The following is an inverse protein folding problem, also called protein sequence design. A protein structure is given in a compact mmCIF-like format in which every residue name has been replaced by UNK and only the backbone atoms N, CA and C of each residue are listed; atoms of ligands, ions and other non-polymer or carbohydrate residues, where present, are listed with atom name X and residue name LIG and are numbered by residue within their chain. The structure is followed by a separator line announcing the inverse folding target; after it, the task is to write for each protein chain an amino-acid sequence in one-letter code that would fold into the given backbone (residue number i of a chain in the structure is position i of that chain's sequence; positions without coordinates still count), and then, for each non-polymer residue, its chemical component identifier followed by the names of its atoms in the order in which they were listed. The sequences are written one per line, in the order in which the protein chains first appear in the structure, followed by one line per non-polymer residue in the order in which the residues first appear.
data_IF_409528555636
#
_entry.id   IF_409528555636
#
_cell.length_a   1.000
_cell.length_b   1.000
_cell.length_c   1.000
_cell.angle_alpha   90.00
_cell.angle_beta   90.00
_cell.angle_gamma   90.00
#
_symmetry.space_group_name_H-M   'P 1'
#
loop_
_entity.id
_entity.type
_entity.pdbx_description
1 polymer ?
#
# COMPACT_ATOMS: atom_id res chain seq x y z
N UNK A 1 13.36 -14.54 25.66
CA UNK A 1 14.93 -13.73 26.33
C UNK A 1 14.29 -12.24 27.32
N UNK A 2 15.01 -12.12 27.97
CA UNK A 2 15.01 -10.86 28.98
C UNK A 2 16.62 -10.10 29.16
N UNK A 3 16.66 -8.95 28.37
CA UNK A 3 17.75 -8.31 28.65
C UNK A 3 18.07 -6.89 29.14
N UNK A 4 18.71 -6.91 29.70
CA UNK A 4 18.97 -5.63 30.08
C UNK A 4 19.90 -4.59 30.12
N UNK A 5 19.73 -3.54 29.67
CA UNK A 5 20.90 -2.41 29.14
C UNK A 5 20.87 -0.95 29.86
N UNK A 6 22.05 -0.95 30.65
CA UNK A 6 21.40 0.92 31.16
C UNK A 6 22.90 1.93 30.65
N UNK A 7 22.10 3.01 30.27
CA UNK A 7 23.07 3.99 29.97
C UNK A 7 23.84 4.72 30.63
N UNK A 8 25.59 4.46 30.40
CA UNK A 8 26.24 5.03 31.67
C UNK A 8 27.48 6.06 31.17
N UNK A 9 27.88 7.23 31.15
CA UNK A 9 26.95 8.03 32.37
C UNK A 9 25.83 8.68 32.30
N UNK A 10 24.39 8.43 32.75
CA UNK A 10 23.32 8.83 31.97
C UNK A 10 22.93 10.34 32.20
N UNK A 11 22.39 10.30 30.64
CA UNK A 11 21.97 11.79 30.25
C UNK A 11 20.63 12.16 30.16
N UNK A 12 19.74 13.00 31.51
CA UNK A 12 18.39 13.01 30.98
C UNK A 12 17.34 13.63 29.79
N UNK A 13 18.38 14.48 29.33
CA UNK A 13 18.16 15.25 27.95
C UNK A 13 18.00 13.94 27.12
N UNK A 14 19.21 13.51 26.61
CA UNK A 14 19.10 11.94 25.62
C UNK A 14 18.44 11.20 25.74
N UNK A 15 18.75 10.67 27.05
CA UNK A 15 17.20 9.60 27.56
C UNK A 15 15.54 10.23 26.94
N UNK A 16 15.30 11.53 27.23
CA UNK A 16 14.27 11.96 26.67
C UNK A 16 14.10 12.05 25.55
N UNK A 17 15.10 12.81 24.68
CA UNK A 17 14.85 12.27 23.46
C UNK A 17 14.66 11.14 22.65
N UNK A 18 15.14 10.35 23.43
CA UNK A 18 15.57 8.48 22.77
C UNK A 18 14.29 8.09 22.85
N UNK A 19 13.49 8.52 24.42
CA UNK A 19 12.00 7.93 24.17
C UNK A 19 11.12 8.37 23.69
N UNK A 20 11.23 10.22 22.86
CA UNK A 20 9.55 10.85 22.75
C UNK A 20 9.15 11.18 23.54
N UNK A 21 8.36 11.56 23.27
CA UNK A 21 6.65 12.09 23.92
C UNK A 21 6.38 11.48 24.18
N UNK A 22 5.63 10.97 25.27
CA UNK A 22 4.92 9.95 26.22
C UNK A 22 5.68 8.59 25.51
N UNK A 23 6.62 8.31 25.43
CA UNK A 23 7.58 6.66 25.18
C UNK A 23 7.23 6.61 23.83
N UNK A 24 6.79 7.65 22.49
CA UNK A 24 6.39 7.09 21.84
C UNK A 24 7.40 6.14 20.85
N UNK A 25 8.69 6.54 20.41
CA UNK A 25 9.50 5.51 20.04
C UNK A 25 9.63 4.24 20.46
N UNK A 26 9.68 4.32 21.89
CA UNK A 26 9.72 2.78 22.46
C UNK A 26 8.44 2.09 21.97
N UNK A 27 7.40 2.80 22.13
CA UNK A 27 6.56 1.87 21.59
C UNK A 27 6.53 1.48 20.21
N UNK A 28 7.08 2.47 19.23
CA UNK A 28 7.26 2.59 17.78
C UNK A 28 8.41 1.01 17.57
N UNK A 29 9.20 0.80 18.31
CA UNK A 29 10.10 -0.25 18.27
C UNK A 29 9.88 -1.59 19.10
N UNK A 30 8.66 -1.42 20.18
CA UNK A 30 7.77 -2.40 20.52
C UNK A 30 6.96 -3.15 19.75
N UNK A 31 6.25 -2.57 18.53
CA UNK A 31 5.27 -2.62 17.78
C UNK A 31 6.40 -3.24 16.70
N UNK A 32 7.34 -2.96 16.18
CA UNK A 32 7.97 -3.24 14.98
C UNK A 32 8.99 -4.83 14.96
N UNK A 33 9.42 -4.63 16.11
CA UNK A 33 10.43 -5.88 16.76
C UNK A 33 9.96 -6.95 17.25
N UNK A 34 8.59 -6.82 17.81
CA UNK A 34 7.78 -7.59 18.51
C UNK A 34 8.26 -8.09 19.91
N UNK A 35 8.43 -6.40 20.52
CA UNK A 35 9.38 -6.76 21.93
C UNK A 35 8.38 -6.43 23.43
N UNK A 36 8.66 -5.77 24.46
CA UNK A 36 8.20 -5.38 25.20
C UNK A 36 9.60 -4.57 25.73
N UNK A 37 9.06 -2.95 25.79
CA UNK A 37 10.46 -2.21 27.11
C UNK A 37 10.14 -2.03 27.78
N UNK A 38 10.17 -2.08 29.22
CA UNK A 38 10.19 -1.51 30.05
C UNK A 38 11.88 -0.67 30.65
N UNK A 39 11.14 0.71 31.01
CA UNK A 39 11.90 1.80 31.61
C UNK A 39 12.27 1.65 33.04
N UNK A 40 13.08 1.83 33.61
CA UNK A 40 13.50 2.41 35.27
C UNK A 40 14.96 3.49 34.98
N UNK A 41 14.35 4.60 34.99
CA UNK A 41 15.17 5.81 34.71
C UNK A 41 16.13 5.65 33.69
N UNK A 42 17.75 5.06 33.82
CA UNK A 42 19.05 4.56 32.24
C UNK A 42 18.57 3.91 32.43
N UNK A 43 17.67 2.26 33.16
CA UNK A 43 18.02 1.29 32.67
C UNK A 43 16.51 0.87 31.51
N UNK A 44 16.86 0.13 30.54
CA UNK A 44 15.90 -0.42 29.71
C UNK A 44 16.06 -2.12 29.68
N UNK A 45 14.88 -2.57 29.81
CA UNK A 45 14.86 -4.27 30.18
C UNK A 45 13.68 -4.47 28.67
N UNK A 46 14.24 -5.27 28.19
CA UNK A 46 13.85 -5.52 26.81
C UNK A 46 13.52 -7.56 26.86
N UNK A 47 12.36 -7.42 26.75
CA UNK A 47 11.63 -8.95 26.83
C UNK A 47 11.70 -9.05 25.16
N UNK A 48 11.71 -10.31 24.71
CA UNK A 48 10.98 -10.98 23.26
C UNK A 48 12.25 -12.25 22.84
N UNK A 49 11.79 -12.65 21.54
CA UNK A 49 12.25 -13.45 20.64
C UNK A 49 14.03 -12.78 20.98
N UNK A 50 14.91 -13.97 21.38
CA UNK A 50 16.29 -13.58 20.96
C UNK A 50 17.08 -12.76 20.12
N UNK A 51 16.81 -13.01 18.97
CA UNK A 51 17.25 -12.28 18.01
C UNK A 51 16.19 -10.60 18.13
N UNK A 52 15.27 -10.54 18.21
CA UNK A 52 14.51 -9.08 17.96
C UNK A 52 15.18 -8.51 19.70
N UNK A 53 14.87 -9.07 20.73
CA UNK A 53 15.37 -8.02 22.13
C UNK A 53 17.19 -7.94 21.92
N UNK A 54 17.67 -8.78 20.99
CA UNK A 54 18.67 -8.13 20.72
C UNK A 54 19.53 -7.02 19.76
N UNK A 55 18.10 -7.06 18.82
CA UNK A 55 18.66 -6.02 17.70
C UNK A 55 17.75 -5.10 18.40
N UNK A 56 16.32 -5.24 19.20
CA UNK A 56 16.23 -3.66 20.12
C UNK A 56 17.23 -2.85 20.83
N UNK A 57 17.70 -3.62 21.47
CA UNK A 57 18.90 -3.40 22.20
C UNK A 57 20.15 -2.20 21.40
N UNK A 58 20.42 -3.06 20.54
CA UNK A 58 21.42 -2.17 19.73
C UNK A 58 20.84 -0.88 18.82
N UNK A 59 19.84 -0.87 18.50
CA UNK A 59 18.47 0.20 17.90
C UNK A 59 18.92 1.10 19.12
N UNK A 60 18.28 0.81 20.31
CA UNK A 60 18.44 1.67 21.55
C UNK A 60 19.70 2.53 21.54
N UNK A 61 20.51 1.73 21.26
CA UNK A 61 21.98 2.57 21.96
C UNK A 61 22.20 3.71 20.45
N UNK A 62 22.17 3.10 18.74
CA UNK A 62 22.80 3.61 17.93
C UNK A 62 21.29 5.01 18.07
N UNK A 63 20.53 4.93 18.48
CA UNK A 63 19.30 6.31 19.02
C UNK A 63 19.84 7.13 19.65
N UNK A 64 20.74 6.26 21.08
CA UNK A 64 20.83 7.06 21.96
C UNK A 64 22.25 7.98 21.87
N UNK A 65 22.78 7.57 20.63
CA UNK A 65 24.13 8.27 20.09
C UNK A 65 23.64 9.20 19.50
N UNK A 66 22.67 9.40 18.77
CA UNK A 66 22.12 10.38 18.03
C UNK A 66 21.27 11.54 18.77
N UNK A 67 20.88 11.12 19.93
CA UNK A 67 19.73 11.58 21.01
C UNK A 67 20.54 13.30 21.74
N UNK A 68 21.37 13.46 20.79
CA UNK A 68 22.17 15.00 21.67
C UNK A 68 20.68 16.06 21.15
N UNK A 69 20.32 16.02 20.50
CA UNK A 69 18.88 16.60 20.01
C UNK A 69 17.59 15.74 20.06
N UNK A 70 16.21 16.25 19.87
CA UNK A 70 15.03 15.57 19.58
C UNK A 70 15.12 14.94 18.20
N UNK A 71 15.00 13.41 18.43
CA UNK A 71 14.79 12.96 17.31
C UNK A 71 13.44 12.29 16.42
N UNK A 72 13.53 13.52 14.95
CA UNK A 72 12.27 13.44 14.37
C UNK A 72 11.65 11.69 14.67
N UNK A 73 10.32 11.63 15.08
CA UNK A 73 9.74 10.27 14.08
C UNK A 73 10.16 9.57 12.42
N UNK A 74 10.55 10.30 11.96
CA UNK A 74 11.03 9.80 10.62
C UNK A 74 12.72 8.84 10.78
N UNK A 75 13.08 9.51 11.65
CA UNK A 75 14.68 8.99 12.28
C UNK A 75 14.19 8.03 12.62
N UNK A 76 13.39 7.69 13.52
CA UNK A 76 12.89 6.56 14.47
C UNK A 76 12.52 5.63 13.25
N UNK A 77 11.77 6.25 12.53
CA UNK A 77 11.53 4.83 11.42
C UNK A 77 12.59 4.03 10.46
N UNK A 78 13.55 4.90 10.07
CA UNK A 78 14.25 4.95 9.14
C UNK A 78 15.26 3.74 9.56
N UNK A 79 15.76 4.20 11.32
CA UNK A 79 16.64 3.33 11.72
C UNK A 79 15.75 1.81 12.29
N UNK A 80 14.23 1.81 12.24
CA UNK A 80 13.81 0.80 12.77
C UNK A 80 13.60 -0.03 11.34
N UNK A 81 13.53 0.46 10.23
CA UNK A 81 13.72 -0.40 8.60
C UNK A 81 14.85 -0.66 8.53
N UNK A 82 16.20 -0.10 8.93
CA UNK A 82 17.35 -1.10 8.80
C UNK A 82 17.45 -2.26 9.88
N UNK A 83 16.58 -1.65 11.19
CA UNK A 83 17.14 -2.93 12.23
C UNK A 83 16.27 -4.70 11.78
N UNK A 84 14.97 -3.56 11.42
CA UNK A 84 14.46 -5.14 10.72
C UNK A 84 14.69 -5.74 9.55
N UNK A 85 15.47 -5.38 8.31
CA UNK A 85 16.30 -5.95 7.40
C UNK A 85 17.36 -7.17 7.79
N UNK A 86 17.63 -6.78 9.03
CA UNK A 86 18.83 -7.76 9.55
C UNK A 86 18.46 -8.36 9.72
N UNK A 87 16.91 -8.74 10.50
CA UNK A 87 16.38 -10.10 11.24
C UNK A 87 15.84 -10.48 10.54
N UNK A 88 15.58 -10.41 8.92
CA UNK A 88 15.56 -11.09 8.16
C UNK A 88 16.03 -12.85 7.76
N UNK A 89 15.84 -13.84 7.84
CA UNK A 89 17.22 -15.09 7.95
C UNK A 89 16.77 -14.78 6.49
N UNK A 90 18.49 -15.74 6.40
CA UNK A 90 18.79 -15.51 4.73
C UNK A 90 17.85 -17.10 4.29
N UNK A 91 17.63 -17.65 4.82
CA UNK A 91 16.29 -19.00 4.39
C UNK A 91 14.66 -18.06 4.24
N UNK A 92 14.57 -16.98 4.00
CA UNK A 92 13.48 -16.15 4.13
C UNK A 92 13.49 -15.45 2.62
N UNK A 93 15.03 -15.25 2.46
CA UNK A 93 15.45 -15.13 0.87
C UNK A 93 15.22 -15.88 -0.30
N UNK A 94 15.52 -17.47 0.29
CA UNK A 94 15.25 -18.61 -0.75
C UNK A 94 14.00 -18.42 -0.43
N UNK A 95 12.96 -18.50 0.48
CA UNK A 95 11.54 -18.99 0.73
C UNK A 95 10.37 -18.02 -0.49
N UNK A 96 10.88 -17.00 -0.65
CA UNK A 96 10.34 -16.37 -1.67
C UNK A 96 10.03 -16.11 -2.79
N UNK A 97 11.26 -16.85 -3.44
CA UNK A 97 11.29 -17.44 -4.38
C UNK A 97 10.75 -19.54 -4.77
N UNK A 98 10.17 -20.14 -3.32
CA UNK A 98 10.02 -21.35 -3.40
C UNK A 98 7.89 -21.37 -2.79
N UNK A 99 7.62 -20.25 -2.77
CA UNK A 99 6.33 -20.47 -1.75
C UNK A 99 4.99 -20.02 -2.80
N UNK A 100 5.43 -20.70 -3.80
CA UNK A 100 4.06 -20.82 -4.72
C UNK A 100 3.39 -22.35 -4.40
N UNK A 101 3.99 -22.57 -3.09
CA UNK A 101 3.22 -23.80 -2.85
C UNK A 101 2.67 -24.02 -1.33
N UNK A 102 1.15 -23.64 -1.20
CA UNK A 102 1.06 -24.04 -0.01
C UNK A 102 1.27 -23.65 1.19
N UNK A 103 1.13 -22.13 1.56
CA UNK A 103 0.56 -21.98 3.36
C UNK A 103 -1.19 -22.03 3.46
N UNK A 104 -1.57 -22.67 4.56
CA UNK A 104 -2.94 -23.09 5.37
C UNK A 104 -3.73 -21.82 5.07
N UNK A 105 -4.99 -22.18 4.55
CA UNK A 105 -5.86 -21.13 4.88
C UNK A 105 -6.49 -20.91 5.78
N UNK A 106 -5.51 -19.66 6.26
CA UNK A 106 -5.51 -18.32 7.09
C UNK A 106 -6.84 -17.35 6.37
N UNK A 107 -8.38 -16.94 6.66
CA UNK A 107 -9.07 -16.73 6.22
C UNK A 107 -8.72 -15.29 6.41
N UNK A 108 -8.67 -14.71 5.37
CA UNK A 108 -7.98 -13.20 4.93
C UNK A 108 -9.04 -12.50 5.62
N UNK A 109 -9.52 -11.89 6.79
CA UNK A 109 -10.63 -10.71 7.07
C UNK A 109 -10.12 -9.30 7.32
N UNK A 110 -10.81 -8.57 6.29
CA UNK A 110 -10.90 -7.17 6.23
C UNK A 110 -11.79 -6.61 7.18
N UNK A 111 -11.47 -5.85 8.02
CA UNK A 111 -12.38 -4.83 8.78
C UNK A 111 -12.96 -3.66 7.74
N UNK A 112 -13.94 -3.97 7.23
CA UNK A 112 -14.60 -2.98 6.23
C UNK A 112 -16.27 -3.16 6.57
N UNK A 113 -17.42 -2.51 6.09
CA UNK A 113 -18.62 -2.61 6.40
C UNK A 113 -19.06 -3.95 5.78
N UNK A 114 -18.62 -3.99 5.05
CA UNK A 114 -19.32 -5.62 4.31
C UNK A 114 -17.89 -6.65 5.08
N UNK A 115 -19.11 -7.53 5.67
CA UNK A 115 -18.46 -8.58 6.44
C UNK A 115 -17.78 -9.98 5.96
N UNK A 116 -18.93 -9.97 4.72
CA UNK A 116 -18.85 -11.13 3.54
C UNK A 116 -17.53 -10.46 3.00
N UNK A 117 -16.99 -9.80 2.95
CA UNK A 117 -15.80 -9.69 1.65
C UNK A 117 -14.30 -10.55 2.29
N UNK A 118 -14.15 -11.56 0.99
CA UNK A 118 -13.39 -12.19 0.68
C UNK A 118 -12.93 -12.86 -0.70
N UNK A 119 -11.74 -12.91 -0.71
CA UNK A 119 -11.28 -13.40 -2.44
C UNK A 119 -12.33 -14.50 -2.94
N UNK A 120 -13.03 -14.29 -3.92
CA UNK A 120 -13.67 -15.44 -4.48
C UNK A 120 -12.61 -16.29 -5.78
N UNK A 121 -11.55 -15.84 -6.19
CA UNK A 121 -10.68 -16.66 -6.45
C UNK A 121 -9.47 -16.89 -6.21
N UNK A 122 -8.33 -17.86 -6.39
CA UNK A 122 -6.90 -17.85 -5.89
C UNK A 122 -6.58 -16.87 -6.32
N UNK A 123 -6.51 -15.91 -7.82
CA UNK A 123 -5.86 -14.85 -7.85
C UNK A 123 -6.15 -13.74 -7.12
N UNK A 124 -7.10 -13.42 -6.35
CA UNK A 124 -7.91 -12.57 -5.65
C UNK A 124 -7.12 -12.92 -4.09
N UNK A 125 -7.15 -14.28 -3.67
CA UNK A 125 -6.94 -14.56 -2.58
C UNK A 125 -5.02 -14.01 -2.47
N UNK A 126 -4.48 -14.58 -3.64
CA UNK A 126 -2.97 -13.98 -3.54
C UNK A 126 -2.52 -12.58 -3.91
N UNK A 127 -3.85 -12.25 -4.48
CA UNK A 127 -3.46 -10.35 -4.54
C UNK A 127 -3.86 -9.91 -3.34
N UNK A 128 -4.85 -10.61 -2.65
CA UNK A 128 -5.41 -9.58 -0.98
C UNK A 128 -4.00 -10.30 -0.09
N UNK A 129 -3.00 -11.34 -0.20
CA UNK A 129 -2.16 -11.45 0.80
C UNK A 129 -0.72 -10.64 0.15
N UNK A 130 -0.58 -10.48 -1.20
CA UNK A 130 0.27 -9.81 -1.67
C UNK A 130 0.26 -8.07 -0.99
N UNK A 131 -0.80 -7.56 -1.06
CA UNK A 131 -0.95 -6.17 -0.37
C UNK A 131 -0.80 -6.39 0.65
N UNK A 132 -1.04 -7.26 1.36
CA UNK A 132 -0.85 -6.90 2.95
C UNK A 132 0.47 -7.12 3.63
N UNK A 133 1.02 -8.17 2.88
CA UNK A 133 2.79 -8.67 2.53
C UNK A 133 3.70 -7.56 1.95
N UNK A 134 3.33 -6.69 1.24
CA UNK A 134 4.28 -5.93 0.49
C UNK A 134 4.47 -4.27 0.63
N UNK A 135 5.19 -3.37 0.46
CA UNK A 135 4.76 -2.29 0.37
C UNK A 135 4.19 -2.03 -1.00
N UNK A 136 4.64 -2.43 -2.02
CA UNK A 136 4.26 -1.74 -3.59
C UNK A 136 3.43 -3.57 -3.58
N UNK A 137 2.09 -3.22 -4.42
CA UNK A 137 1.76 -4.48 -4.97
C UNK A 137 0.74 -4.42 -6.28
N UNK A 138 1.56 -4.65 -7.15
CA UNK A 138 0.76 -4.67 -8.84
C UNK A 138 -0.32 -5.24 -8.96
N UNK A 139 -1.34 -5.34 -9.53
CA UNK A 139 -2.99 -5.71 -10.09
C UNK A 139 -3.28 -5.74 -11.25
N UNK A 140 -2.76 -6.27 -12.49
CA UNK A 140 -2.56 -6.33 -13.46
C UNK A 140 -3.45 -7.27 -14.21
N UNK A 141 -4.50 -6.83 -14.96
CA UNK A 141 -5.09 -7.89 -15.61
C UNK A 141 -6.84 -7.64 -16.15
N UNK A 142 -7.67 -7.97 -17.06
CA UNK A 142 -9.08 -7.73 -17.17
C UNK A 142 -9.98 -7.04 -16.57
N UNK A 143 -10.85 -5.89 -16.87
CA UNK A 143 -12.09 -5.38 -16.05
C UNK A 143 -12.80 -6.49 -15.81
N UNK A 144 -13.17 -6.14 -14.21
CA UNK A 144 -14.42 -6.99 -13.83
C UNK A 144 -13.76 -7.85 -13.21
N UNK A 145 -12.22 -7.98 -12.80
CA UNK A 145 -11.58 -9.29 -11.44
C UNK A 145 -11.68 -8.58 -10.57
N UNK A 146 -11.93 -7.57 -9.73
CA UNK A 146 -12.17 -7.18 -8.44
C UNK A 146 -11.12 -6.37 -8.00
N UNK A 147 -10.09 -6.17 -9.15
CA UNK A 147 -8.85 -5.05 -8.79
C UNK A 147 -8.79 -4.15 -7.62
N UNK A 148 -9.53 -3.40 -7.99
CA UNK A 148 -9.67 -1.99 -7.80
C UNK A 148 -10.38 -2.00 -6.37
N UNK A 149 -11.75 -2.74 -6.49
CA UNK A 149 -12.41 -2.41 -5.24
C UNK A 149 -11.79 -3.37 -4.06
N UNK A 150 -10.78 -4.56 -4.29
CA UNK A 150 -10.30 -5.22 -3.75
C UNK A 150 -8.97 -4.65 -2.65
N UNK A 151 -8.44 -3.92 -3.98
CA UNK A 151 -7.21 -2.64 -3.18
C UNK A 151 -7.76 -1.48 -2.35
N UNK A 152 -9.26 -0.92 -2.77
CA UNK A 152 -9.57 0.00 -1.83
C UNK A 152 -10.43 -1.38 -0.55
N UNK A 153 -10.51 -2.03 -0.84
CA UNK A 153 -10.53 -2.74 0.66
C UNK A 153 -9.52 -3.03 1.59
N UNK A 154 -8.63 -2.98 1.19
CA UNK A 154 -7.56 -3.30 2.58
C UNK A 154 -6.84 -2.12 2.76
N UNK A 155 -7.07 -0.73 1.93
CA UNK A 155 -7.11 0.19 1.68
C UNK A 155 -7.91 1.18 3.14
N UNK A 156 -9.03 0.79 3.30
CA UNK A 156 -10.19 1.07 4.28
C UNK A 156 -9.91 -0.01 5.87
N UNK A 157 -9.47 -1.09 5.37
CA UNK A 157 -8.74 -2.22 6.72
C UNK A 157 -7.57 -1.16 6.82
N UNK A 158 -6.76 -0.80 6.56
CA UNK A 158 -5.87 -0.56 6.71
C UNK A 158 -5.56 1.06 7.80
N UNK A 159 -6.62 1.66 7.37
CA UNK A 159 -7.11 2.62 7.93
C UNK A 159 -8.02 2.49 9.56
N UNK A 160 -8.47 1.49 9.13
CA UNK A 160 -9.74 1.10 11.07
C UNK A 160 -8.86 0.68 11.49
N UNK A 161 -7.66 -0.15 11.13
CA UNK A 161 -6.66 -0.73 11.82
C UNK A 161 -5.42 0.45 12.51
N UNK A 162 -5.32 1.91 11.86
CA UNK A 162 -4.45 2.50 12.08
C UNK A 162 -3.34 2.41 11.73
N UNK A 163 -3.15 1.49 10.46
CA UNK A 163 -1.85 0.90 10.42
C UNK A 163 -1.20 1.94 9.23
N UNK A 164 -1.79 3.06 8.43
CA UNK A 164 -2.19 4.03 7.92
C UNK A 164 -3.03 5.30 8.64
N UNK A 165 -2.56 6.87 7.51
CA UNK A 165 -3.59 7.82 9.01
C UNK A 165 -4.44 8.27 7.50
N UNK A 166 -4.09 8.03 6.32
CA UNK A 166 -4.86 8.37 5.57
C UNK A 166 -4.87 7.59 4.07
N UNK A 167 -5.82 7.30 3.21
CA UNK A 167 -6.49 6.79 2.07
C UNK A 167 -6.10 7.88 0.83
N UNK A 168 -5.62 7.71 -0.07
CA UNK A 168 -5.32 8.32 -1.26
C UNK A 168 -5.74 7.81 -2.68
N UNK A 169 -6.28 7.78 -3.14
CA UNK A 169 -6.87 7.42 -4.28
C UNK A 169 -6.39 8.20 -5.90
N UNK A 170 -5.83 7.65 -6.49
CA UNK A 170 -5.47 8.70 -7.42
C UNK A 170 -5.60 8.07 -9.16
N UNK A 171 -5.60 8.44 -10.06
CA UNK A 171 -6.24 8.20 -11.61
C UNK A 171 -5.03 8.57 -12.54
N UNK A 172 -4.80 8.38 -13.60
CA UNK A 172 -4.45 9.04 -14.56
C UNK A 172 -5.50 10.05 -15.59
N UNK A 173 -5.05 10.93 -15.54
CA UNK A 173 -5.97 11.71 -16.43
C UNK A 173 -6.02 11.24 -17.82
N UNK A 174 -6.22 10.47 -18.57
CA UNK A 174 -6.31 10.45 -19.85
C UNK A 174 -7.65 11.13 -20.52
N UNK A 175 -7.27 12.22 -21.53
CA UNK A 175 -8.48 12.11 -22.56
C UNK A 175 -8.62 11.40 -23.70
N UNK A 176 -9.68 10.32 -23.22
CA UNK A 176 -10.44 9.11 -23.71
C UNK A 176 -11.48 10.07 -24.65
N UNK A 177 -10.95 10.42 -25.65
CA UNK A 177 -11.47 10.42 -27.07
C UNK A 177 -12.25 12.10 -26.91
N UNK A 178 -12.51 12.57 -25.94
CA UNK A 178 -12.82 13.70 -25.23
C UNK A 178 -12.06 15.09 -24.75
N UNK A 179 -11.38 16.05 -25.31
CA UNK A 179 -10.33 17.06 -24.57
C UNK A 179 -11.39 17.25 -23.59
N UNK A 180 -10.52 16.91 -22.36
CA UNK A 180 -10.86 17.70 -21.24
C UNK A 180 -11.11 19.60 -21.66
N UNK A 181 -10.40 20.28 -22.63
CA UNK A 181 -10.81 21.27 -22.72
C UNK A 181 -12.08 21.92 -23.08
N UNK A 182 -12.85 20.75 -23.41
CA UNK A 182 -14.61 20.77 -24.08
C UNK A 182 -15.51 20.67 -23.15
N UNK A 183 -15.25 20.29 -21.99
CA UNK A 183 -16.19 20.40 -20.44
C UNK A 183 -16.07 21.50 -20.12
N UNK A 184 -17.37 21.97 -19.55
CA UNK A 184 -17.55 23.26 -18.98
C UNK A 184 -17.06 23.10 -17.18
N UNK A 185 -16.57 23.82 -16.44
CA UNK A 185 -16.20 23.90 -15.04
C UNK A 185 -14.47 23.95 -14.96
N UNK A 186 -14.68 23.84 -14.17
CA UNK A 186 -12.85 23.96 -13.32
C UNK A 186 -12.66 22.53 -13.55
N UNK A 187 -10.92 22.48 -13.32
CA UNK A 187 -10.29 21.15 -13.73
C UNK A 187 -10.88 19.91 -12.60
N UNK A 188 -11.45 20.46 -11.16
CA UNK A 188 -11.94 19.63 -10.39
C UNK A 188 -13.15 18.99 -10.88
N UNK A 189 -14.40 19.49 -11.39
CA UNK A 189 -15.83 19.41 -11.63
C UNK A 189 -15.12 18.21 -13.13
N UNK A 190 -14.21 18.52 -14.19
CA UNK A 190 -14.41 18.00 -15.12
C UNK A 190 -13.52 16.50 -14.86
N UNK A 191 -12.66 16.42 -13.84
CA UNK A 191 -12.24 14.98 -13.20
C UNK A 191 -12.97 13.98 -12.47
N UNK A 192 -14.19 14.62 -12.25
CA UNK A 192 -15.27 14.23 -11.19
C UNK A 192 -15.62 13.01 -12.02
N UNK A 193 -15.91 12.53 -13.18
CA UNK A 193 -16.56 11.76 -13.74
C UNK A 193 -16.09 10.52 -13.66
N UNK A 194 -14.81 10.38 -14.26
CA UNK A 194 -13.23 9.88 -13.98
C UNK A 194 -13.66 8.39 -12.44
N UNK A 195 -13.70 9.68 -11.56
CA UNK A 195 -13.13 8.77 -10.17
C UNK A 195 -14.36 8.49 -9.59
N UNK A 196 -15.63 8.47 -10.47
CA UNK A 196 -16.98 7.32 -9.93
C UNK A 196 -16.97 6.30 -9.37
N UNK A 197 -16.45 5.78 -10.01
CA UNK A 197 -15.67 4.12 -9.59
C UNK A 197 -15.49 4.04 -8.41
N UNK A 198 -14.03 4.52 -7.70
CA UNK A 198 -13.42 4.95 -6.63
C UNK A 198 -14.49 5.63 -5.93
N UNK A 199 -15.29 6.07 -5.65
CA UNK A 199 -16.29 6.59 -4.96
C UNK A 199 -17.35 5.63 -4.12
N UNK A 200 -17.85 5.01 -5.33
CA UNK A 200 -18.95 4.00 -5.35
C UNK A 200 -18.10 2.39 -4.53
N UNK A 201 -17.28 2.20 -4.63
CA UNK A 201 -16.24 1.11 -3.86
C UNK A 201 -15.93 2.22 -2.62
N UNK A 202 -15.72 3.23 -2.24
CA UNK A 202 -15.72 3.46 -0.97
C UNK A 202 -17.08 3.66 -0.40
N UNK A 203 -17.82 4.18 -0.90
CA UNK A 203 -19.36 4.29 -0.50
C UNK A 203 -19.85 2.51 0.13
N UNK A 204 -19.62 1.82 -0.55
CA UNK A 204 -19.64 0.24 -0.35
C UNK A 204 -18.99 -0.48 0.66
N UNK A 205 -18.09 0.02 0.99
CA UNK A 205 -16.96 -0.49 1.71
C UNK A 205 -17.12 0.19 3.14
N UNK A 206 -17.40 1.76 3.52
CA UNK A 206 -16.97 2.13 4.61
C UNK A 206 -18.59 3.06 4.44
N UNK A 207 -19.60 2.92 3.87
CA UNK A 207 -20.45 3.64 4.09
C UNK A 207 -20.97 5.68 3.48
N UNK A 208 -21.75 5.89 3.37
CA UNK A 208 -21.51 7.47 2.87
C UNK A 208 -21.45 8.55 3.73
N UNK A 209 -21.39 8.59 4.90
CA UNK A 209 -21.22 9.17 6.44
C UNK A 209 -19.84 9.25 6.99
N UNK A 210 -19.23 8.18 6.79
CA UNK A 210 -18.25 7.69 7.30
C UNK A 210 -17.28 8.21 5.85
N UNK A 211 -17.66 8.07 4.66
CA UNK A 211 -16.76 8.42 3.80
C UNK A 211 -16.43 10.26 3.49
N UNK A 212 -17.88 10.89 4.08
CA UNK A 212 -17.81 12.49 4.03
C UNK A 212 -16.77 12.76 5.34
N UNK A 213 -17.57 12.61 6.39
CA UNK A 213 -16.40 12.50 6.85
C UNK A 213 -15.06 12.52 7.37
N UNK A 214 -14.55 11.29 6.61
CA UNK A 214 -12.61 11.18 6.50
C UNK A 214 -12.43 12.42 5.01
N UNK A 215 -13.40 12.76 4.19
CA UNK A 215 -13.01 13.82 3.14
C UNK A 215 -13.05 15.05 3.92
N UNK A 216 -13.60 15.45 4.88
CA UNK A 216 -13.50 16.69 5.79
C UNK A 216 -12.42 16.88 6.19
N UNK A 217 -11.67 15.36 6.93
CA UNK A 217 -10.84 15.24 7.65
C UNK A 217 -9.96 15.19 7.22
N UNK A 218 -9.38 15.08 5.82
CA UNK A 218 -8.46 15.15 5.26
C UNK A 218 -7.58 13.47 5.34
N UNK A 219 -8.59 12.41 5.53
CA UNK A 219 -7.98 11.27 5.82
C UNK A 219 -8.34 10.49 4.41
N UNK A 220 -9.04 11.03 3.71
CA UNK A 220 -9.34 10.65 2.19
C UNK A 220 -9.28 11.31 1.32
N UNK A 221 -8.52 11.20 0.30
CA UNK A 221 -8.02 11.80 -1.25
C UNK A 221 -8.32 11.31 -2.38
N UNK A 222 -9.17 12.28 -3.32
CA UNK A 222 -9.24 11.94 -4.22
C UNK A 222 -8.95 12.57 -5.44
N UNK A 223 -7.72 12.23 -6.16
CA UNK A 223 -6.85 13.58 -7.06
C UNK A 223 -6.67 13.01 -8.17
N UNK A 224 -6.21 13.94 -9.41
CA UNK A 224 -5.71 12.94 -10.66
C UNK A 224 -4.08 12.87 -10.27
N UNK A 225 -3.20 11.81 -10.88
CA UNK A 225 -2.14 11.81 -10.74
C UNK A 225 -1.21 13.08 -10.49
N UNK A 226 -1.30 14.06 -11.32
CA UNK A 226 -0.54 14.67 -11.69
C UNK A 226 -0.37 15.51 -9.96
N UNK A 227 -1.20 15.49 -9.37
CA UNK A 227 -1.23 15.80 -8.10
C UNK A 227 -0.62 15.44 -7.20
N UNK A 228 -0.08 13.96 -7.51
CA UNK A 228 0.88 13.75 -6.72
C UNK A 228 2.35 14.09 -6.79
N UNK A 229 2.76 15.27 -7.97
CA UNK A 229 3.92 15.34 -8.14
C UNK A 229 4.38 16.44 -7.12
N UNK A 230 6.19 16.23 -6.68
CA UNK A 230 6.14 17.77 -5.37
C UNK A 230 5.94 16.85 -4.04
N UNK A 231 5.07 15.95 -3.73
CA UNK A 231 4.85 15.83 -3.02
C UNK A 231 5.58 13.85 -2.23
N UNK A 232 5.53 14.17 -1.07
CA UNK A 232 5.78 12.93 -0.13
C UNK A 232 5.01 12.30 0.42
N UNK A 233 4.27 10.96 0.20
CA UNK A 233 3.19 10.25 0.90
C UNK A 233 3.47 9.20 2.13
N UNK A 234 3.77 9.90 3.09
CA UNK A 234 3.98 9.50 4.65
C UNK A 234 2.77 8.26 4.73
N UNK A 235 2.81 7.41 5.41
CA UNK A 235 1.77 7.11 6.67
C UNK A 235 0.08 6.17 5.57
N UNK A 236 0.43 6.42 4.32
CA UNK A 236 -0.42 6.51 3.33
C UNK A 236 -0.74 5.45 3.04
N UNK A 237 -2.27 5.07 2.53
CA UNK A 237 -2.14 3.68 1.78
C UNK A 237 -2.86 4.40 0.58
N UNK A 238 -2.07 4.49 -0.56
CA UNK A 238 -1.96 5.18 -1.74
C UNK A 238 -2.46 4.23 -3.05
N UNK A 239 -3.80 4.23 -3.80
CA UNK A 239 -3.81 3.65 -4.91
C UNK A 239 -4.02 4.48 -5.93
N UNK A 240 -2.99 3.92 -7.15
CA UNK A 240 -3.13 4.37 -8.73
C UNK A 240 -3.99 3.06 -9.29
N UNK A 241 -5.10 3.25 -9.67
CA UNK A 241 -6.08 2.84 -10.53
C UNK A 241 -5.64 3.71 -12.06
N UNK A 242 -6.04 2.60 -12.73
CA UNK A 242 -5.99 2.91 -14.08
C UNK A 242 -5.01 2.75 -14.95
N UNK A 243 -3.33 2.44 -14.80
CA UNK A 243 -2.24 2.67 -14.19
C UNK A 243 -1.77 2.54 -15.81
N UNK A 244 -2.57 1.45 -16.39
CA UNK A 244 -1.95 1.28 -17.98
C UNK A 244 -1.90 2.29 -18.78
N UNK A 245 -3.02 3.57 -18.18
CA UNK A 245 -3.01 4.83 -18.98
C UNK A 245 -1.62 5.67 -18.28
N UNK A 246 -1.13 5.82 -17.64
CA UNK A 246 0.27 6.10 -17.30
C UNK A 246 1.13 5.83 -18.28
N UNK A 247 2.41 7.54 -18.50
CA UNK A 247 3.79 6.86 -19.10
C UNK A 247 4.66 6.51 -17.77
N UNK A 248 5.98 5.85 -18.92
CA UNK A 248 6.80 5.52 -17.95
C UNK A 248 7.61 6.78 -16.79
N UNK A 249 7.40 7.94 -17.27
CA UNK A 249 7.73 9.19 -16.46
C UNK A 249 6.47 9.10 -15.38
N UNK A 250 5.71 9.44 -15.54
CA UNK A 250 4.54 9.40 -14.62
C UNK A 250 4.40 8.19 -13.67
N UNK A 251 4.53 6.93 -14.13
CA UNK A 251 4.86 5.75 -12.80
C UNK A 251 6.01 5.84 -12.43
N UNK A 252 7.07 6.19 -12.87
CA UNK A 252 8.35 6.50 -12.19
C UNK A 252 8.15 7.65 -10.89
N UNK A 253 7.58 8.47 -11.33
CA UNK A 253 7.04 9.72 -10.52
C UNK A 253 5.75 9.47 -9.36
N UNK A 254 5.21 9.04 -9.62
CA UNK A 254 4.34 8.07 -8.95
C UNK A 254 5.00 6.98 -7.86
N UNK A 255 6.05 6.16 -8.18
CA UNK A 255 6.39 5.53 -7.44
C UNK A 255 7.69 5.94 -6.56
N UNK A 256 7.79 7.12 -6.84
CA UNK A 256 9.11 7.69 -6.22
C UNK A 256 8.45 8.72 -4.85
N UNK A 257 6.87 8.58 -5.03
CA UNK A 257 6.44 9.17 -4.07
C UNK A 257 6.02 8.74 -2.85
N UNK A 258 6.23 7.20 -2.89
CA UNK A 258 5.43 6.74 -1.34
C UNK A 258 6.92 7.22 -0.21
N UNK A 259 6.61 6.80 0.60
CA UNK A 259 6.76 7.48 1.85
C UNK A 259 7.04 6.78 2.52
N UNK A 260 7.69 7.02 3.98
CA UNK A 260 7.46 5.90 5.35
C UNK A 260 6.44 5.67 5.65
N UNK A 261 6.16 4.51 5.74
CA UNK A 261 4.92 3.55 6.21
C UNK A 261 3.96 3.85 5.23
N UNK A 262 3.95 4.25 4.58
CA UNK A 262 3.33 4.10 3.38
C UNK A 262 3.17 2.52 2.37
N UNK A 263 1.62 2.20 1.66
CA UNK A 263 1.65 1.18 0.95
C UNK A 263 1.08 1.75 -0.11
N UNK A 264 1.29 0.65 -1.15
CA UNK A 264 0.73 1.13 -3.06
C UNK A 264 0.18 0.07 -3.41
N UNK A 265 -0.51 0.21 -4.04
CA UNK A 265 -1.37 -0.91 -4.64
C UNK A 265 -1.45 0.03 -6.12
N UNK A 266 -1.37 -0.22 -7.03
CA UNK A 266 -1.42 -0.35 -8.17
C UNK A 266 -1.91 -0.94 -9.47
N UNK A 267 -2.98 -0.57 -9.78
CA UNK A 267 -4.22 -1.64 -11.07
C UNK A 267 -4.46 -0.83 -11.75
N UNK A 268 -4.27 -1.78 -13.31
CA UNK A 268 -5.07 -1.88 -15.06
C UNK A 268 -4.99 -3.06 -15.22
N UNK A 269 -5.22 -2.81 -16.14
CA UNK A 269 -5.31 -3.58 -17.76
C UNK A 269 -4.85 -2.99 -19.13
N UNK A 270 -3.96 -4.46 -19.25
CA UNK A 270 -2.87 -3.79 -20.10
C UNK A 270 -3.94 -3.98 -21.48
N UNK A 271 -4.46 -4.77 -21.80
CA UNK A 271 -5.37 -4.71 -23.16
C UNK A 271 -5.81 -3.14 -23.25
N UNK A 272 -6.26 -2.48 -22.49
CA UNK A 272 -7.14 -1.25 -22.40
C UNK A 272 -6.45 0.01 -22.44
N UNK A 273 -5.02 0.35 -23.24
CA UNK A 273 -4.24 1.54 -23.21
C UNK A 273 -5.25 2.28 -24.30
N UNK A 274 -5.54 3.50 -23.46
CA UNK A 274 -5.94 4.78 -24.12
C UNK A 274 -5.13 5.75 -24.36
N UNK A 275 -3.52 5.17 -24.73
CA UNK A 275 -2.30 6.50 -23.84
C UNK A 275 -2.27 6.97 -25.98
N UNK A 276 -1.61 8.13 -26.29
CA UNK A 276 -1.57 8.31 -27.76
C UNK A 276 -0.97 7.73 -28.58
N UNK A 277 -0.59 6.90 -29.96
CA UNK A 277 -0.20 6.38 -30.70
C UNK A 277 1.38 6.40 -29.99
N UNK A 278 2.11 5.39 -30.49
CA UNK A 278 3.40 5.45 -29.73
C UNK A 278 4.35 5.84 -28.55
N UNK A 279 3.31 6.24 -27.63
CA UNK A 279 3.47 6.14 -25.91
C UNK A 279 3.56 4.76 -25.59
N UNK A 280 4.60 4.76 -25.03
CA UNK A 280 4.81 2.98 -24.08
C UNK A 280 3.81 3.26 -22.78
N UNK A 281 3.39 2.54 -22.55
CA UNK A 281 2.17 2.49 -20.97
C UNK A 281 3.44 2.36 -19.71
N UNK A 282 3.47 2.94 -18.73
CA UNK A 282 4.15 2.96 -17.52
C UNK A 282 3.77 1.72 -16.95
N UNK A 283 2.61 0.96 -17.06
CA UNK A 283 2.62 0.27 -15.82
C UNK A 283 3.32 -1.20 -16.78
N UNK A 284 3.15 -1.58 -18.24
CA UNK A 284 3.93 -2.49 -19.07
C UNK A 284 5.58 -2.31 -18.42
N UNK A 285 5.81 -0.90 -18.61
CA UNK A 285 7.47 -0.40 -18.66
C UNK A 285 7.92 -1.13 -17.21
N UNK A 286 7.21 -0.44 -15.77
CA UNK A 286 7.12 -0.75 -14.48
C UNK A 286 6.88 -2.21 -14.10
N UNK A 287 6.54 -2.88 -14.89
CA UNK A 287 6.41 -4.35 -14.44
C UNK A 287 7.34 -5.05 -14.73
N UNK A 288 8.48 -4.67 -16.04
CA UNK A 288 9.00 -5.27 -16.67
C UNK A 288 10.66 -4.78 -15.62
N UNK A 289 10.56 -3.77 -15.63
CA UNK A 289 12.00 -2.58 -14.51
C UNK A 289 11.90 -3.37 -13.34
N UNK A 290 10.74 -3.40 -12.65
CA UNK A 290 10.23 -3.79 -10.80
C UNK A 290 10.45 -5.35 -10.73
N UNK A 291 10.63 -6.08 -11.58
CA UNK A 291 10.46 -7.65 -11.65
C UNK A 291 11.33 -8.26 -10.39
N UNK A 292 12.08 -7.48 -10.39
CA UNK A 292 13.18 -8.00 -9.20
C UNK A 292 13.92 -7.20 -8.03
N UNK A 293 12.67 -6.00 -8.22
CA UNK A 293 13.50 -5.12 -6.88
C UNK A 293 12.07 -6.01 -5.11
N UNK A 294 12.72 -5.83 -4.27
CA UNK A 294 12.11 -6.71 -3.09
C UNK A 294 11.26 -5.81 -3.05
N UNK A 295 10.12 -6.10 -2.20
CA UNK A 295 9.26 -5.33 -1.66
C UNK A 295 7.92 -5.15 -2.23
N UNK A 296 8.49 -5.36 -3.89
CA UNK A 296 7.24 -5.58 -4.89
C UNK A 296 6.88 -6.45 -4.89
N UNK A 297 5.14 -6.83 -5.39
CA UNK A 297 4.43 -8.34 -5.57
C UNK A 297 3.76 -7.28 -6.67
N UNK A 298 3.46 -8.95 -7.61
CA UNK A 298 2.54 -8.38 -8.32
C UNK A 298 1.92 -9.82 -8.65
N UNK A 299 0.36 -9.20 -8.89
CA UNK A 299 -0.38 -10.04 -9.28
C UNK A 299 -1.39 -10.21 -10.45
N UNK A 300 -1.20 -11.36 -11.64
CA UNK A 300 -1.75 -11.35 -12.05
C UNK A 300 -3.10 -11.99 -12.50
N UNK A 301 -4.71 -10.90 -13.33
CA UNK A 301 -5.73 -12.11 -13.53
C UNK A 301 -6.07 -12.09 -14.41
N UNK A 302 -6.23 -13.10 -14.61
CA UNK A 302 -6.98 -14.15 -15.88
C UNK A 302 -8.84 -13.52 -16.17
N UNK A 303 -9.36 -13.98 -17.51
CA UNK A 303 -10.60 -13.99 -17.49
C UNK A 303 -11.38 -14.83 -16.84
N UNK A 304 -10.60 -15.66 -15.75
CA UNK A 304 -11.02 -16.62 -15.38
C UNK A 304 -11.85 -15.99 -13.92
N UNK A 305 -10.77 -14.77 -13.61
CA UNK A 305 -10.99 -14.34 -12.35
C UNK A 305 -12.08 -13.22 -12.43
N UNK A 306 -12.83 -12.58 -13.71
CA UNK A 306 -13.79 -12.26 -13.92
C UNK A 306 -15.11 -12.51 -12.90
N UNK A 307 -15.79 -11.49 -12.09
CA UNK A 307 -16.70 -12.04 -11.34
C UNK A 307 -17.74 -10.87 -11.88
N UNK A 308 -18.70 -11.49 -12.87
CA UNK A 308 -19.74 -10.37 -13.00
C UNK A 308 -20.96 -11.14 -12.66
N UNK A 309 -22.31 -10.49 -13.17
CA UNK A 309 -23.39 -10.90 -13.14
C UNK A 309 -23.60 -12.13 -14.13
N UNK A 310 -24.10 -13.43 -14.28
CA UNK A 310 -24.19 -14.51 -15.48
C UNK A 310 -25.17 -14.10 -16.56
N UNK A 311 -26.01 -12.98 -16.58
CA UNK A 311 -26.39 -12.51 -17.81
C UNK A 311 -25.33 -11.75 -18.31
N UNK A 312 -24.52 -10.95 -17.52
CA UNK A 312 -23.49 -9.87 -18.62
C UNK A 312 -22.36 -10.73 -18.87
N UNK A 313 -21.68 -12.00 -18.58
CA UNK A 313 -20.97 -12.72 -19.43
C UNK A 313 -21.45 -13.44 -20.42
N UNK A 314 -22.60 -13.62 -20.69
CA UNK A 314 -23.50 -14.08 -22.02
C UNK A 314 -23.21 -12.93 -22.82
N UNK A 315 -23.65 -12.17 -22.17
CA UNK A 315 -23.46 -10.78 -23.52
C UNK A 315 -22.23 -10.06 -23.97
N UNK A 316 -21.25 -10.39 -22.96
CA UNK A 316 -19.99 -10.69 -23.50
C UNK A 316 -19.16 -11.70 -24.62
N UNK A 317 -19.60 -12.93 -24.10
CA UNK A 317 -19.25 -13.96 -25.14
C UNK A 317 -19.75 -13.44 -26.27
N UNK A 318 -21.54 -13.48 -26.58
CA UNK A 318 -22.59 -12.90 -27.68
C UNK A 318 -21.21 -12.02 -28.57
N UNK A 319 -21.39 -10.95 -28.22
CA UNK A 319 -20.14 -9.93 -28.80
C UNK A 319 -19.09 -10.01 -29.03
N UNK A 320 -18.10 -10.82 -28.55
CA UNK A 320 -16.77 -11.97 -28.79
C UNK A 320 -16.79 -12.82 -29.68
N UNK A 321 -18.31 -13.62 -30.22
CA UNK A 321 -18.51 -14.51 -31.10
C UNK A 321 -18.76 -13.75 -32.14
N UNK A 322 -19.39 -12.44 -32.20
CA UNK A 322 -20.37 -12.27 -33.53
C UNK A 322 -18.62 -10.83 -34.00
N UNK A 323 -17.81 -10.52 -33.56
CA UNK A 323 -16.24 -10.23 -34.08
C UNK A 323 -15.69 -11.70 -34.16
N UNK A 324 -15.79 -12.63 -34.00
CA UNK A 324 -14.90 -13.94 -34.69
C UNK A 324 -15.37 -14.29 -35.86
N UNK A 325 -16.75 -13.81 -36.39
CA UNK A 325 -17.81 -14.26 -37.61
C UNK A 325 -17.29 -13.06 -38.56
N UNK A 326 -16.87 -11.87 -38.11
CA UNK A 326 -16.54 -10.91 -39.05
C UNK A 326 -15.27 -10.49 -40.06
N UNK A 327 -14.65 -11.49 -39.30
CA UNK A 327 -12.96 -11.76 -39.79
C UNK A 327 -12.74 -12.91 -40.41
#
# INVERSE_FOLDING_TARGET
VILRHAFIPPDNARLSHLCGSLDEHLRSIEAALDVTITRRNESFRVEGGKRQAERAVLLLQSLYDRARRAIPAEQVQLALVEAMADLRPAAALRAATAADAAAPDDEIVLHTRRTDLAGRTPNQLTYLRNILAHDITFGIGPAGTGKTFLAVACAVDALERSQVQRIILTRPAVEAGERLGFLPGDLAQKVDPYLRPLYDALYDLMGFDRVTKAFEKGTLEIAPLAFMRGRTLNHAFVILDEAQNTTPEQMKMFLTRIGFGAKAVVTGDVSQVDLPRGSASGLIDAERVLRRVRGIATTRFTSADVVRHPLVARIVEAYDAARSDDN
#
